data_IF_686644397907
#
_entry.id   IF_686644397907
#
_cell.length_a   1.000
_cell.length_b   1.000
_cell.length_c   1.000
_cell.angle_alpha   90.00
_cell.angle_beta   90.00
_cell.angle_gamma   90.00
#
_symmetry.space_group_name_H-M   'P 1'
#
loop_
_entity.id
_entity.type
_entity.pdbx_description
1 polymer ?
#
# COMPACT_ATOMS: atom_id res chain seq x y z
N UNK A 1 -8.37 -12.93 -15.17
CA UNK A 1 -7.22 -12.51 -16.17
C UNK A 1 -6.31 -11.82 -15.87
N UNK A 2 -6.16 -10.81 -14.86
CA UNK A 2 -5.25 -10.10 -14.69
C UNK A 2 -4.49 -10.80 -13.84
N UNK A 3 -4.93 -11.52 -12.73
CA UNK A 3 -3.50 -12.81 -11.70
C UNK A 3 -3.14 -13.64 -12.36
N UNK A 4 -3.47 -13.80 -13.63
CA UNK A 4 -2.92 -15.01 -14.47
C UNK A 4 -1.83 -13.87 -15.53
N UNK A 5 -1.99 -12.88 -15.77
CA UNK A 5 -0.80 -12.20 -16.63
C UNK A 5 0.07 -11.15 -15.80
N UNK A 6 -0.07 -11.40 -14.00
CA UNK A 6 0.67 -10.86 -12.98
C UNK A 6 1.60 -12.11 -12.80
N UNK A 7 1.35 -13.95 -12.78
CA UNK A 7 1.84 -14.42 -12.56
C UNK A 7 3.13 -15.60 -13.67
N UNK A 8 1.86 -15.74 -14.99
CA UNK A 8 1.96 -16.37 -15.77
C UNK A 8 2.73 -16.01 -17.15
N UNK A 9 2.90 -17.20 -18.19
CA UNK A 9 3.63 -16.53 -19.18
C UNK A 9 2.66 -15.90 -20.61
N UNK A 10 3.01 -15.30 -21.34
CA UNK A 10 4.15 -14.80 -21.62
C UNK A 10 4.67 -13.20 -20.89
N UNK A 11 3.90 -12.81 -20.04
CA UNK A 11 3.83 -10.96 -19.68
C UNK A 11 4.82 -11.75 -17.93
N UNK A 12 4.09 -12.11 -17.18
CA UNK A 12 4.80 -12.52 -16.06
C UNK A 12 5.46 -11.20 -15.16
N UNK A 13 3.86 -10.01 -15.32
CA UNK A 13 4.24 -8.89 -14.62
C UNK A 13 4.98 -8.54 -13.62
N UNK A 14 4.41 -9.70 -12.58
CA UNK A 14 4.90 -9.76 -10.57
C UNK A 14 6.66 -10.23 -11.24
N UNK A 15 7.08 -10.50 -11.97
CA UNK A 15 8.50 -10.59 -12.49
C UNK A 15 8.94 -9.46 -12.71
N UNK A 16 8.60 -8.78 -13.42
CA UNK A 16 8.96 -7.43 -13.98
C UNK A 16 9.03 -6.16 -13.09
N UNK A 17 8.09 -6.41 -11.57
CA UNK A 17 8.59 -5.57 -10.63
C UNK A 17 7.00 -4.53 -11.00
N UNK A 18 6.32 -4.77 -11.87
CA UNK A 18 4.62 -4.15 -11.99
C UNK A 18 3.57 -4.39 -10.70
N UNK A 19 4.53 -5.53 -10.29
CA UNK A 19 2.98 -5.55 -8.92
C UNK A 19 2.70 -4.66 -7.93
N UNK A 20 3.21 -3.85 -7.78
CA UNK A 20 2.86 -2.51 -7.44
C UNK A 20 1.81 -1.78 -7.84
N UNK A 21 2.10 -1.79 -8.94
CA UNK A 21 1.18 -0.88 -10.21
C UNK A 21 -0.38 -1.71 -9.90
N UNK A 22 -0.07 -2.82 -10.41
CA UNK A 22 -1.29 -3.91 -10.48
C UNK A 22 -2.00 -3.79 -9.06
N UNK A 23 -1.58 -3.66 -8.20
CA UNK A 23 -2.42 -4.08 -6.69
C UNK A 23 -2.52 -2.55 -6.40
N UNK A 24 -1.82 -1.93 -6.30
CA UNK A 24 -2.59 -0.60 -6.31
C UNK A 24 -3.71 -0.44 -7.25
N UNK A 25 -4.12 -0.49 -8.33
CA UNK A 25 -5.23 -0.33 -9.30
C UNK A 25 -5.88 -1.67 -8.89
N UNK A 26 -5.63 -3.17 -8.51
CA UNK A 26 -7.16 -3.66 -8.23
C UNK A 26 -7.86 -3.46 -7.10
N UNK A 27 -6.90 -3.76 -5.70
CA UNK A 27 -7.30 -3.55 -4.49
C UNK A 27 -7.67 -2.06 -4.62
N UNK A 28 -7.11 -0.82 -4.69
CA UNK A 28 -8.04 0.55 -4.44
C UNK A 28 -8.87 0.87 -5.46
N UNK A 29 -8.48 1.76 -6.55
CA UNK A 29 -9.71 2.53 -7.09
C UNK A 29 -10.53 1.49 -8.15
N UNK A 30 -9.95 0.19 -8.59
CA UNK A 30 -11.08 -0.81 -9.07
C UNK A 30 -11.90 -1.62 -8.42
N UNK A 31 -11.28 -2.27 -7.35
CA UNK A 31 -12.05 -3.18 -5.85
C UNK A 31 -13.04 -1.72 -5.24
N UNK A 32 -12.62 -0.66 -4.65
CA UNK A 32 -13.25 0.21 -3.79
C UNK A 32 -14.81 0.59 -5.00
N UNK A 33 -14.22 1.36 -5.86
CA UNK A 33 -15.07 1.96 -7.22
C UNK A 33 -16.05 0.75 -7.80
N UNK A 34 -15.81 -0.51 -7.59
CA UNK A 34 -16.67 -1.26 -8.14
C UNK A 34 -18.03 -2.16 -7.32
N UNK A 35 -17.13 -2.09 -5.99
CA UNK A 35 -18.13 -1.83 -4.73
C UNK A 35 -18.91 -1.13 -4.09
N UNK A 36 -18.61 0.52 -4.38
CA UNK A 36 -19.72 1.33 -4.45
C UNK A 36 -20.29 1.65 -5.73
N UNK A 37 -19.96 1.31 -6.73
CA UNK A 37 -21.18 1.30 -7.58
C UNK A 37 -22.06 0.28 -7.88
N UNK A 38 -21.73 -0.98 -7.65
CA UNK A 38 -22.78 -2.22 -7.23
C UNK A 38 -23.86 -1.84 -6.09
N UNK A 39 -23.64 -1.00 -5.37
CA UNK A 39 -24.44 -0.70 -4.12
C UNK A 39 -25.04 0.20 -4.43
N UNK A 40 -24.55 1.71 -5.19
CA UNK A 40 -25.12 2.66 -4.96
C UNK A 40 -25.69 2.70 -6.71
N UNK A 41 -25.11 2.67 -7.40
CA UNK A 41 -25.19 2.58 -9.19
C UNK A 41 -24.92 3.88 -9.60
N UNK A 42 -24.11 4.54 -8.82
CA UNK A 42 -23.75 5.52 -9.24
C UNK A 42 -22.12 5.91 -9.23
N UNK A 43 -21.79 6.74 -9.81
CA UNK A 43 -20.07 6.94 -9.43
C UNK A 43 -19.88 7.90 -8.56
N UNK A 44 -18.96 8.24 -7.64
CA UNK A 44 -18.56 9.01 -6.59
C UNK A 44 -17.13 9.36 -6.84
N UNK A 45 -16.61 10.29 -7.11
CA UNK A 45 -15.15 11.30 -6.77
C UNK A 45 -15.01 10.83 -5.80
N UNK A 46 -15.51 11.27 -4.61
CA UNK A 46 -14.72 11.73 -2.84
C UNK A 46 -14.54 9.51 -2.92
N UNK A 47 -15.47 8.53 -3.54
CA UNK A 47 -15.27 7.35 -3.38
C UNK A 47 -13.95 7.15 -3.67
N UNK A 48 -13.67 7.61 -5.21
CA UNK A 48 -12.30 7.42 -5.76
C UNK A 48 -11.00 8.23 -5.02
N UNK A 49 -11.37 8.74 -5.02
CA UNK A 49 -10.13 9.75 -4.27
C UNK A 49 -9.80 9.05 -3.00
N UNK A 50 -10.75 8.05 -1.92
CA UNK A 50 -10.64 7.48 -0.73
C UNK A 50 -9.88 6.32 -1.07
N UNK A 51 -10.34 5.75 -2.40
CA UNK A 51 -9.59 4.52 -2.65
C UNK A 51 -8.37 4.41 -2.70
N UNK A 52 -7.33 5.29 -3.60
CA UNK A 52 -6.20 6.04 -3.77
C UNK A 52 -5.31 5.33 -2.62
N UNK A 53 -6.07 6.46 -1.72
CA UNK A 53 -5.61 6.26 0.06
C UNK A 53 -5.48 4.93 0.29
N UNK A 54 -6.67 3.71 0.08
CA UNK A 54 -6.47 2.57 0.78
C UNK A 54 -5.61 1.58 -0.62
N UNK A 55 -5.91 2.19 -1.38
CA UNK A 55 -4.83 1.26 -2.66
C UNK A 55 -3.26 1.67 -2.05
N UNK A 56 -2.74 2.86 -1.29
CA UNK A 56 -1.29 3.26 -1.47
C UNK A 56 -0.96 2.28 -0.33
N UNK A 57 -1.72 2.24 0.62
CA UNK A 57 -1.93 1.20 2.16
C UNK A 57 -1.75 -0.17 1.98
N UNK A 58 -2.50 -0.87 0.75
CA UNK A 58 -2.79 -2.71 0.78
C UNK A 58 -1.24 -2.35 -0.31
N UNK A 59 -0.79 -1.67 -1.31
CA UNK A 59 0.47 -1.85 -1.95
C UNK A 59 1.97 -1.92 -0.99
N UNK A 60 1.72 -1.45 0.66
CA UNK A 60 2.62 -0.86 1.00
C UNK A 60 3.04 -1.96 1.91
N UNK A 61 2.21 -3.37 1.99
CA UNK A 61 2.05 -4.79 2.14
C UNK A 61 2.69 -5.11 1.53
N UNK A 62 2.35 -5.20 0.55
CA UNK A 62 3.12 -6.23 -0.87
C UNK A 62 4.86 -5.94 -0.92
N UNK A 63 5.04 -4.34 -0.91
CA UNK A 63 5.96 -3.62 -0.73
C UNK A 63 6.91 -4.35 0.14
N UNK A 64 6.38 -4.49 1.52
CA UNK A 64 7.26 -5.11 2.62
C UNK A 64 8.03 -6.46 2.10
N UNK A 65 7.24 -7.34 1.75
CA UNK A 65 7.30 -8.26 1.24
C UNK A 65 8.64 -8.66 0.69
N UNK A 66 9.08 -7.84 -0.04
CA UNK A 66 10.07 -7.43 -0.92
C UNK A 66 11.41 -8.13 -0.24
N UNK A 67 11.62 -7.11 1.01
CA UNK A 67 12.37 -6.55 1.57
C UNK A 67 13.62 -8.34 2.11
N UNK A 68 12.83 -9.35 2.76
CA UNK A 68 12.69 -10.86 2.90
C UNK A 68 13.40 -11.57 1.99
N UNK A 69 12.83 -11.25 0.81
CA UNK A 69 12.89 -12.19 -0.39
C UNK A 69 13.77 -11.44 -1.73
N UNK A 70 14.44 -10.74 -1.62
CA UNK A 70 15.21 -10.10 -2.70
C UNK A 70 16.25 -11.27 -2.97
N UNK A 71 17.27 -12.02 -2.22
CA UNK A 71 18.08 -13.27 -3.16
C UNK A 71 16.52 -14.25 -3.73
N UNK A 72 15.63 -14.57 -3.44
CA UNK A 72 15.17 -16.02 -3.41
C UNK A 72 14.22 -15.20 -5.09
N UNK A 73 14.10 -14.15 -5.10
CA UNK A 73 13.28 -13.74 -6.05
C UNK A 73 14.11 -13.18 -7.45
N UNK A 74 15.73 -13.07 -7.06
CA UNK A 74 16.56 -13.35 -7.98
C UNK A 74 16.98 -14.21 -8.67
N UNK A 75 16.98 -15.50 -7.61
CA UNK A 75 17.22 -16.90 -7.90
C UNK A 75 16.40 -16.94 -9.13
N UNK A 76 14.85 -16.78 -8.57
CA UNK A 76 13.85 -17.32 -9.75
C UNK A 76 13.40 -16.28 -10.79
N UNK A 77 14.41 -15.42 -10.97
CA UNK A 77 14.57 -14.60 -12.35
C UNK A 77 13.14 -13.37 -12.24
N UNK A 78 12.70 -13.07 -11.10
CA UNK A 78 11.77 -12.40 -10.40
C UNK A 78 12.95 -10.87 -10.34
N UNK A 79 12.64 -10.28 -11.28
CA UNK A 79 13.11 -8.49 -10.80
C UNK A 79 11.88 -7.34 -10.09
N UNK A 80 12.02 -8.12 -8.55
CA UNK A 80 10.86 -6.82 -7.75
C UNK A 80 11.75 -6.04 -7.26
N UNK A 81 11.12 -4.56 -6.43
CA UNK A 81 11.61 -3.17 -6.87
C UNK A 81 13.01 -3.12 -6.40
N UNK A 82 12.79 -4.16 -4.34
CA UNK A 82 14.14 -3.97 -3.88
C UNK A 82 15.13 -4.81 -4.52
N UNK A 83 15.14 -5.84 -5.59
CA UNK A 83 15.45 -6.27 -6.65
C UNK A 83 16.95 -5.62 -7.49
N UNK A 84 15.75 -4.65 -8.06
CA UNK A 84 16.49 -3.28 -9.09
C UNK A 84 16.87 -2.43 -8.01
N UNK A 85 16.25 -1.46 -6.86
CA UNK A 85 16.62 -0.28 -6.09
C UNK A 85 17.31 -0.70 -5.13
N UNK A 86 17.20 -1.83 -3.90
CA UNK A 86 18.36 -2.14 -3.45
C UNK A 86 17.50 -1.94 -1.90
N UNK A 87 18.02 -2.50 -0.79
CA UNK A 87 16.83 -2.67 0.77
C UNK A 87 17.38 -0.97 0.91
N UNK A 88 18.67 0.23 0.51
CA UNK A 88 18.29 1.40 1.05
C UNK A 88 17.64 1.98 0.74
N UNK A 89 17.51 2.23 -0.89
CA UNK A 89 16.67 2.59 -1.36
C UNK A 89 15.13 2.54 -1.43
N UNK A 90 14.78 1.32 -0.94
CA UNK A 90 13.89 0.93 -0.47
C UNK A 90 12.64 1.14 0.18
N UNK A 91 13.92 1.44 1.72
CA UNK A 91 13.13 1.20 3.18
C UNK A 91 12.95 3.11 3.09
N UNK A 92 13.68 4.00 1.72
CA UNK A 92 13.26 5.37 2.26
C UNK A 92 12.21 5.25 1.31
N UNK A 93 12.00 4.83 0.04
CA UNK A 93 10.79 5.19 -0.88
C UNK A 93 9.32 4.44 0.07
N UNK A 94 9.18 3.43 1.42
CA UNK A 94 8.66 3.19 2.06
C UNK A 94 8.18 3.92 2.97
N UNK A 95 9.25 4.75 3.16
CA UNK A 95 8.25 5.55 4.40
C UNK A 95 8.22 6.99 4.28
N UNK A 96 8.53 7.27 2.32
CA UNK A 96 8.03 7.91 1.93
C UNK A 96 6.43 8.43 1.77
N UNK A 97 5.95 6.55 1.39
CA UNK A 97 5.26 5.98 0.71
C UNK A 97 3.85 6.22 2.81
N UNK A 98 4.52 5.98 3.48
CA UNK A 98 3.85 5.77 4.75
C UNK A 98 3.28 7.54 4.91
N UNK A 99 4.22 8.45 4.94
CA UNK A 99 4.38 9.83 5.41
C UNK A 99 2.75 9.93 3.80
N UNK A 100 2.66 9.81 2.54
CA UNK A 100 2.19 10.30 1.49
C UNK A 100 0.63 10.23 2.08
N UNK A 101 0.42 8.81 2.63
CA UNK A 101 -0.68 8.78 3.01
C UNK A 101 -1.65 9.45 3.88
N UNK A 102 -0.99 9.88 4.94
CA UNK A 102 -1.35 10.93 5.62
C UNK A 102 -1.43 12.13 5.23
N UNK A 103 -0.35 12.48 4.21
CA UNK A 103 -0.56 14.10 3.22
C UNK A 103 -1.60 14.16 3.16
N UNK A 104 -1.96 13.11 2.05
CA UNK A 104 -3.43 13.15 1.27
C UNK A 104 -4.50 13.38 1.73
N UNK A 105 -4.48 12.97 3.12
CA UNK A 105 -5.87 12.54 3.92
C UNK A 105 -5.65 14.09 4.36
N UNK A 106 -4.67 14.79 4.59
CA UNK A 106 -4.75 15.81 5.09
C UNK A 106 -4.80 17.12 4.26
N UNK A 107 -4.75 17.03 3.24
CA UNK A 107 -4.95 17.86 2.04
C UNK A 107 -6.41 17.73 1.67
N UNK A 108 -6.64 16.38 1.49
CA UNK A 108 -8.43 16.27 1.24
C UNK A 108 -9.31 16.77 2.52
N UNK A 109 -9.06 16.49 3.40
CA UNK A 109 -9.45 17.40 4.53
C UNK A 109 -9.56 19.11 4.48
N UNK A 110 -8.13 19.65 4.38
CA UNK A 110 -7.93 20.93 4.33
C UNK A 110 -8.69 21.65 2.78
N UNK A 111 -8.88 20.70 1.91
CA UNK A 111 -9.91 21.33 0.57
C UNK A 111 -11.03 21.04 0.59
N UNK A 112 -11.89 20.32 1.92
CA UNK A 112 -13.23 19.71 2.47
C UNK A 112 -13.24 18.94 1.31
N UNK A 113 -12.53 18.04 1.01
CA UNK A 113 -13.14 16.69 -0.21
C UNK A 113 -13.59 15.85 0.69
N UNK A 114 -12.91 15.40 1.89
CA UNK A 114 -13.05 14.72 2.97
C UNK A 114 -13.69 15.35 4.55
N UNK A 115 -15.14 14.76 5.24
CA UNK A 115 -15.29 14.80 6.52
C UNK A 115 -14.13 15.06 7.25
N UNK A 116 -13.88 16.05 7.82
CA UNK A 116 -13.07 16.40 9.19
C UNK A 116 -12.74 14.90 9.99
N UNK A 117 -13.75 14.12 10.02
CA UNK A 117 -13.61 13.19 10.79
C UNK A 117 -12.43 12.04 10.50
N UNK A 118 -12.18 11.97 9.18
CA UNK A 118 -11.44 11.07 8.08
C UNK A 118 -10.12 11.51 8.88
N UNK A 119 -9.53 12.68 9.68
CA UNK A 119 -8.32 12.30 10.17
C UNK A 119 -7.90 11.15 11.29
N UNK A 120 -9.59 10.66 12.10
CA UNK A 120 -9.09 9.64 12.58
C UNK A 120 -8.54 8.05 12.56
N UNK A 121 -8.28 8.60 10.70
CA UNK A 121 -7.04 7.68 10.24
C UNK A 121 -5.65 7.81 10.32
N UNK A 122 -5.49 8.68 11.24
CA UNK A 122 -3.83 9.00 12.13
C UNK A 122 -4.33 8.01 13.44
N UNK A 123 -5.03 7.25 13.79
CA UNK A 123 -4.38 6.50 14.59
C UNK A 123 -3.76 4.81 13.94
N UNK A 124 -3.51 5.04 12.74
CA UNK A 124 -2.77 4.27 12.01
C UNK A 124 -1.29 4.50 11.95
N UNK A 125 -1.16 5.91 12.56
CA UNK A 125 0.72 6.48 12.50
C UNK A 125 1.54 6.09 13.62
N UNK A 126 0.91 5.17 14.55
CA UNK A 126 2.14 4.68 15.61
C UNK A 126 2.57 3.61 14.50
N UNK A 127 1.67 2.63 13.83
CA UNK A 127 2.17 1.78 13.18
C UNK A 127 3.11 1.70 12.05
N UNK A 128 2.53 3.41 11.35
CA UNK A 128 3.55 3.70 10.28
C UNK A 128 4.67 3.97 10.95
N UNK A 129 5.07 4.76 12.16
CA UNK A 129 6.36 5.01 12.30
C UNK A 129 7.21 3.79 13.14
N UNK A 130 6.53 2.66 13.57
CA UNK A 130 6.91 1.20 13.97
C UNK A 130 7.88 0.88 12.61
N UNK A 131 6.58 0.92 11.42
CA UNK A 131 6.64 0.23 9.90
C UNK A 131 8.13 0.80 9.56
N UNK A 132 8.45 2.37 9.54
CA UNK A 132 9.46 2.68 8.75
C UNK A 132 10.71 2.48 9.66
N UNK A 133 10.63 3.08 11.20
CA UNK A 133 11.56 2.07 12.05
C UNK A 133 12.15 1.08 11.76
N UNK A 134 11.19 0.01 12.00
CA UNK A 134 11.91 -1.37 11.67
C UNK A 134 12.00 -1.72 10.62
N UNK A 135 11.92 -1.16 9.69
CA UNK A 135 12.45 -1.39 7.92
C UNK A 135 13.70 -0.49 7.86
N UNK A 136 13.35 0.82 8.36
CA UNK A 136 14.93 1.51 8.35
C UNK A 136 16.03 1.04 8.84
N UNK A 137 15.74 0.16 10.34
CA UNK A 137 17.16 -0.08 10.83
C UNK A 137 17.72 -1.64 10.05
N UNK A 138 16.75 -2.54 10.05
CA UNK A 138 16.90 -3.78 9.57
C UNK A 138 16.55 -3.86 8.18
N UNK A 139 17.01 -3.25 7.22
CA UNK A 139 16.34 -3.84 5.65
C UNK A 139 17.53 -4.49 5.30
N UNK A 140 18.75 -4.82 5.65
CA UNK A 140 19.77 -5.54 5.13
C UNK A 140 20.01 -6.79 5.94
N UNK A 141 18.97 -6.97 6.49
CA UNK A 141 19.03 -7.86 7.54
C UNK A 141 17.46 -9.09 7.36
N UNK A 142 17.38 -9.61 6.67
CA UNK A 142 16.74 -10.42 5.85
C UNK A 142 15.39 -11.27 6.90
N UNK A 143 16.10 -11.43 8.18
CA UNK A 143 15.15 -12.59 8.78
C UNK A 143 14.59 -11.35 9.54
N UNK A 144 15.18 -10.48 10.48
CA UNK A 144 14.70 -9.43 10.89
C UNK A 144 13.62 -8.70 10.79
N UNK A 145 13.87 -8.17 9.27
CA UNK A 145 12.94 -7.55 8.89
C UNK A 145 11.60 -8.37 8.08
N UNK A 146 11.67 -9.46 7.96
CA UNK A 146 10.74 -10.58 7.52
C UNK A 146 9.72 -10.36 7.80
N UNK A 147 9.35 -9.72 9.09
CA UNK A 147 7.73 -9.35 9.85
C UNK A 147 7.25 -7.63 9.28
N UNK A 148 8.15 -7.31 8.56
CA UNK A 148 7.38 -5.87 8.44
C UNK A 148 6.11 -6.03 7.89
N UNK A 149 6.44 -6.71 6.61
CA UNK A 149 4.28 -7.02 6.01
C UNK A 149 3.33 -7.35 7.25
N UNK A 150 3.41 -7.80 8.21
CA UNK A 150 2.64 -7.45 9.89
C UNK A 150 2.13 -6.05 9.88
N UNK A 151 3.29 -5.53 10.21
CA UNK A 151 3.23 -4.32 10.74
C UNK A 151 2.46 -3.19 9.63
N UNK A 152 3.00 -3.95 8.31
CA UNK A 152 2.02 -3.07 7.06
C UNK A 152 0.85 -3.36 7.22
N UNK A 153 0.03 -4.66 7.68
CA UNK A 153 -0.87 -5.38 7.50
C UNK A 153 -2.12 -4.37 9.26
N UNK A 154 -1.15 -4.15 10.02
CA UNK A 154 -1.56 -2.91 11.02
C UNK A 154 -1.86 -1.75 10.57
N UNK A 155 -0.87 -1.42 9.85
CA UNK A 155 -0.97 -0.25 9.45
C UNK A 155 -2.10 0.30 8.66
N UNK A 156 -1.91 -0.70 7.54
CA UNK A 156 -3.75 -0.64 6.29
C UNK A 156 -4.67 -0.87 7.18
N UNK A 157 -5.06 -2.17 8.13
CA UNK A 157 -6.52 -1.51 9.30
C UNK A 157 -6.67 -0.78 9.90
N UNK A 158 -5.69 -0.52 10.84
CA UNK A 158 -6.18 0.54 11.73
C UNK A 158 -6.56 1.81 10.87
N UNK A 159 -5.52 1.87 9.97
CA UNK A 159 -5.82 3.12 9.27
C UNK A 159 -6.90 3.05 8.62
N UNK A 160 -7.34 2.34 7.80
CA UNK A 160 -8.59 1.89 6.96
C UNK A 160 -9.84 2.57 7.68
N UNK A 161 -9.94 1.38 8.62
CA UNK A 161 -11.17 1.18 9.42
C UNK A 161 -11.22 2.83 10.00
N UNK A 162 -10.70 3.30 10.68
CA UNK A 162 -10.84 4.77 11.46
C UNK A 162 -10.90 5.54 10.44
N UNK A 163 -10.49 5.12 8.64
CA UNK A 163 -10.83 6.66 7.78
C UNK A 163 -12.33 6.00 7.49
N UNK A 164 -12.88 4.97 6.94
CA UNK A 164 -14.27 4.23 7.13
C UNK A 164 -15.25 4.82 8.24
N UNK A 165 -14.79 4.74 9.40
CA UNK A 165 -15.75 5.20 10.52
C UNK A 165 -15.84 6.97 9.94
N UNK A 166 -14.62 7.38 9.65
CA UNK A 166 -14.87 9.23 9.49
C UNK A 166 -15.37 9.72 8.59
N UNK A 167 -16.02 8.74 7.60
CA UNK A 167 -17.16 8.89 6.38
C UNK A 167 -18.40 8.52 6.57
N UNK A 168 -19.08 8.10 8.17
CA UNK A 168 -19.91 7.75 8.79
C UNK A 168 -20.43 8.53 9.49
N UNK A 169 -19.62 9.53 10.30
CA UNK A 169 -19.65 10.74 11.23
C UNK A 169 -19.98 11.74 10.75
#
# INVERSE_FOLDING_TARGET
FLGYIYQGPPFRLGYQGLGEILCFFAFGPLAISAAYYSQTKNWSMISLTASIIIGITTTIILFCSHFHQAKDDLAAGKRSPIVRMGTKVGSQLLSWSCGIVFVLISICVGLRIFPVWTLLSFGGLPFAIQLCRHVGNYHDQPEKVSNCKFIAVYLHFFSGLLFGLGFMI
#
